data_IF_916457592518
#
_entry.id   IF_916457592518
#
_cell.length_a   1.000
_cell.length_b   1.000
_cell.length_c   1.000
_cell.angle_alpha   90.00
_cell.angle_beta   90.00
_cell.angle_gamma   90.00
#
_symmetry.space_group_name_H-M   'P 1'
#
loop_
_entity.id
_entity.type
_entity.pdbx_description
1 polymer ?
#
# COMPACT_ATOMS: atom_id res chain seq x y z
N UNK A 1 48.94 24.21 -10.92
CA UNK A 1 49.22 23.05 -10.52
C UNK A 1 47.76 22.19 -10.82
N UNK A 2 47.79 21.21 -11.14
CA UNK A 2 47.06 20.22 -11.84
C UNK A 2 46.37 19.66 -10.28
N UNK A 3 45.12 19.97 -10.10
CA UNK A 3 44.13 19.52 -9.00
C UNK A 3 43.62 17.89 -9.37
N UNK A 4 44.45 17.14 -8.83
CA UNK A 4 44.27 15.47 -8.74
C UNK A 4 42.65 15.59 -7.92
N UNK A 5 41.78 15.16 -8.72
CA UNK A 5 40.50 14.27 -8.44
C UNK A 5 40.97 13.75 -7.04
N UNK A 6 40.37 13.41 -6.35
CA UNK A 6 40.56 12.72 -5.01
C UNK A 6 39.87 11.41 -5.40
N UNK A 7 41.10 10.77 -5.90
CA UNK A 7 40.80 8.57 -5.91
C UNK A 7 39.51 8.76 -5.31
N UNK A 8 38.29 8.04 -5.30
CA UNK A 8 37.79 7.39 -4.30
C UNK A 8 37.08 6.39 -4.55
N UNK A 9 37.18 5.38 -3.45
CA UNK A 9 36.81 3.75 -3.57
C UNK A 9 35.16 3.93 -3.19
N UNK A 10 33.97 2.93 -4.05
CA UNK A 10 32.87 3.08 -3.90
C UNK A 10 32.66 1.83 -3.58
N UNK A 11 31.66 1.53 -2.16
CA UNK A 11 31.28 -0.16 -2.22
C UNK A 11 29.87 -0.02 -2.25
N UNK A 12 28.86 -0.63 -2.73
CA UNK A 12 27.70 -1.00 -3.07
C UNK A 12 27.23 -2.13 -2.26
N UNK A 13 25.64 -2.05 -1.88
CA UNK A 13 25.40 -3.49 -1.21
C UNK A 13 24.26 -3.16 -1.14
N UNK A 14 22.85 -4.53 -1.20
CA UNK A 14 21.88 -4.15 -0.72
C UNK A 14 21.38 -4.50 0.94
N UNK A 15 20.44 -4.37 1.36
CA UNK A 15 20.03 -4.55 2.11
C UNK A 15 19.07 -5.66 2.43
N UNK A 16 19.35 -7.14 1.88
CA UNK A 16 17.93 -7.96 2.14
C UNK A 16 17.09 -7.71 2.98
N UNK A 17 15.95 -8.63 2.86
CA UNK A 17 14.63 -9.31 3.73
C UNK A 17 15.34 -9.74 4.64
N UNK A 18 15.06 -9.71 6.30
CA UNK A 18 15.42 -10.17 7.26
C UNK A 18 17.21 -10.28 7.33
N UNK A 19 18.03 -9.37 6.87
CA UNK A 19 19.09 -8.87 7.12
C UNK A 19 19.36 -7.66 7.94
N UNK A 20 20.22 -7.40 8.90
CA UNK A 20 20.35 -6.42 9.64
C UNK A 20 21.69 -5.40 8.99
N UNK A 21 21.57 -4.07 8.92
CA UNK A 21 22.52 -2.82 8.29
C UNK A 21 23.89 -3.30 8.53
N UNK A 22 23.82 -4.08 9.92
CA UNK A 22 25.56 -4.60 10.34
C UNK A 22 26.06 -5.66 9.93
N UNK A 23 25.14 -7.20 9.08
CA UNK A 23 25.74 -8.35 9.10
C UNK A 23 25.50 -8.03 7.24
N UNK A 24 25.12 -7.00 6.75
CA UNK A 24 25.28 -6.42 5.14
C UNK A 24 26.58 -5.79 4.74
N UNK A 25 26.72 -4.86 5.71
CA UNK A 25 27.97 -3.88 5.70
C UNK A 25 28.90 -4.61 5.77
N UNK A 26 29.40 -6.17 7.46
CA UNK A 26 30.47 -6.93 7.68
C UNK A 26 30.36 -7.69 6.17
N UNK A 27 29.52 -8.03 5.41
CA UNK A 27 29.63 -9.03 4.56
C UNK A 27 30.57 -8.64 3.63
N UNK A 28 30.36 -6.94 3.19
CA UNK A 28 31.62 -6.16 2.45
C UNK A 28 32.64 -6.21 3.02
N UNK A 29 33.25 -6.64 4.33
CA UNK A 29 34.39 -6.36 4.57
C UNK A 29 34.69 -5.16 5.16
N UNK A 30 33.89 -4.04 5.56
CA UNK A 30 33.69 -2.69 6.20
C UNK A 30 34.47 -2.86 7.25
N UNK A 31 35.25 -2.09 7.58
CA UNK A 31 36.10 -2.25 8.96
C UNK A 31 34.82 -1.75 10.24
N UNK A 32 34.86 -2.37 11.05
CA UNK A 32 34.00 -2.07 12.49
C UNK A 32 33.58 -0.73 12.52
N UNK A 33 34.75 -0.04 13.15
CA UNK A 33 34.95 1.44 12.98
C UNK A 33 34.01 2.06 12.15
N UNK A 34 33.22 1.79 11.26
CA UNK A 34 32.45 2.49 9.81
C UNK A 34 31.60 1.95 10.25
N UNK A 35 31.31 0.66 10.22
CA UNK A 35 29.90 -0.19 10.62
C UNK A 35 29.03 0.70 12.10
N UNK A 36 30.09 0.82 13.19
CA UNK A 36 29.52 1.43 14.37
C UNK A 36 29.33 2.53 14.35
N UNK A 37 30.46 3.37 13.43
CA UNK A 37 29.84 4.92 13.01
C UNK A 37 28.39 5.17 12.51
N UNK A 38 28.36 4.69 11.38
CA UNK A 38 27.05 4.10 10.44
C UNK A 38 26.31 4.13 11.19
N UNK A 39 26.08 3.06 12.12
CA UNK A 39 24.98 2.80 12.96
C UNK A 39 24.03 3.79 14.13
N UNK A 40 25.57 4.52 14.34
CA UNK A 40 25.33 4.90 15.67
C UNK A 40 25.07 6.27 14.89
N UNK A 41 25.47 7.22 14.20
CA UNK A 41 24.81 7.94 13.39
C UNK A 41 23.06 7.96 12.70
N UNK A 42 23.13 7.36 12.00
CA UNK A 42 22.06 6.86 11.79
C UNK A 42 20.27 6.41 13.03
N UNK A 43 21.01 5.72 13.90
CA UNK A 43 19.85 5.52 15.05
C UNK A 43 19.01 6.72 15.24
N UNK A 44 19.39 8.44 15.44
CA UNK A 44 18.05 8.88 15.53
C UNK A 44 16.93 9.06 14.37
N UNK A 45 17.19 8.53 12.99
CA UNK A 45 16.43 8.65 11.81
C UNK A 45 15.83 7.34 11.79
N UNK A 46 16.73 6.29 11.83
CA UNK A 46 16.06 4.96 11.09
C UNK A 46 16.12 4.18 12.35
N UNK A 47 14.44 3.86 12.50
CA UNK A 47 14.37 2.62 13.03
C UNK A 47 14.53 1.01 12.81
N UNK A 48 16.08 0.49 12.97
CA UNK A 48 16.55 -0.53 12.07
C UNK A 48 15.72 -2.05 12.83
N UNK A 49 14.65 -2.09 13.51
CA UNK A 49 14.08 -3.28 13.88
C UNK A 49 12.59 -2.62 12.55
N UNK A 50 12.58 -2.22 12.16
CA UNK A 50 11.40 -2.08 10.89
C UNK A 50 11.81 -2.08 9.47
N UNK A 51 13.27 -1.83 9.42
CA UNK A 51 14.00 -2.06 8.02
C UNK A 51 12.91 -3.22 7.34
N UNK A 52 12.81 -3.07 5.62
CA UNK A 52 12.58 -4.33 5.23
C UNK A 52 13.44 -4.49 4.23
N UNK A 53 14.26 -3.41 4.00
CA UNK A 53 15.11 -3.52 2.81
C UNK A 53 16.23 -2.52 2.37
N UNK A 54 16.95 -2.08 0.92
CA UNK A 54 17.36 -0.92 0.93
C UNK A 54 18.32 -1.14 0.16
N UNK A 55 19.23 0.45 -0.39
CA UNK A 55 20.37 -0.42 -1.14
C UNK A 55 21.25 0.88 -0.12
N UNK A 56 22.42 0.87 -0.20
CA UNK A 56 23.50 1.66 0.42
C UNK A 56 24.88 1.66 -0.47
N UNK A 57 25.34 2.54 -0.11
CA UNK A 57 26.69 3.27 -1.32
C UNK A 57 27.55 4.23 0.21
N UNK A 58 29.20 3.61 0.30
CA UNK A 58 30.16 3.80 1.12
C UNK A 58 30.88 4.12 0.42
N UNK A 59 31.67 5.72 0.26
CA UNK A 59 32.36 6.11 -0.38
C UNK A 59 33.65 6.43 0.80
N UNK A 60 34.74 6.07 -0.07
CA UNK A 60 36.02 6.03 1.17
C UNK A 60 36.60 6.66 0.23
N UNK A 61 38.25 8.04 1.05
CA UNK A 61 39.61 8.24 0.34
C UNK A 61 40.20 6.81 0.01
N UNK A 62 41.68 6.84 -0.91
CA UNK A 62 42.43 6.16 -0.82
C UNK A 62 43.47 5.65 0.87
N UNK A 63 42.94 6.54 1.55
CA UNK A 63 43.36 6.17 3.02
C UNK A 63 42.89 5.01 3.97
N UNK A 64 41.31 5.20 3.27
CA UNK A 64 40.11 4.23 3.69
C UNK A 64 39.31 5.04 4.96
N UNK A 65 39.60 5.85 4.90
CA UNK A 65 38.34 7.08 5.52
C UNK A 65 37.41 6.83 4.83
N UNK A 66 36.22 7.29 5.75
CA UNK A 66 34.87 6.75 5.42
C UNK A 66 34.93 8.86 5.21
N UNK A 67 34.42 9.02 3.54
CA UNK A 67 33.49 10.34 3.02
C UNK A 67 32.13 10.60 3.47
N UNK A 68 31.46 9.91 2.69
CA UNK A 68 30.23 9.44 2.38
C UNK A 68 29.87 8.25 2.48
N UNK A 69 28.29 8.10 3.18
CA UNK A 69 27.64 6.83 3.16
C UNK A 69 26.31 7.39 2.77
N UNK A 70 25.31 6.63 1.89
CA UNK A 70 24.21 6.90 1.51
C UNK A 70 23.46 5.63 1.71
N UNK A 71 22.08 5.87 2.70
CA UNK A 71 21.46 4.87 2.57
C UNK A 71 19.90 4.98 2.12
N UNK A 72 19.50 4.11 1.10
CA UNK A 72 18.08 4.85 0.45
C UNK A 72 16.88 3.55 1.15
N UNK A 73 16.77 3.33 1.74
CA UNK A 73 15.41 2.69 2.70
C UNK A 73 14.57 2.39 1.58
N UNK A 74 13.92 4.00 0.92
CA UNK A 74 12.89 3.75 -0.56
C UNK A 74 13.50 4.95 -1.15
N UNK A 75 12.77 4.93 -2.42
CA UNK A 75 12.97 6.36 -3.20
C UNK A 75 12.52 7.98 -2.82
N UNK A 76 12.33 7.79 -1.90
CA UNK A 76 11.27 8.82 -0.87
C UNK A 76 12.13 9.27 0.60
N UNK A 77 13.04 8.22 0.85
CA UNK A 77 14.01 8.08 2.20
C UNK A 77 14.95 7.63 2.40
N UNK A 78 15.70 8.78 1.95
CA UNK A 78 17.23 8.87 1.93
C UNK A 78 18.16 8.98 3.42
N UNK A 79 18.51 8.49 3.41
CA UNK A 79 19.66 8.77 4.69
C UNK A 79 21.29 9.08 4.66
N UNK A 80 22.13 10.21 4.43
CA UNK A 80 23.25 10.65 4.19
C UNK A 80 24.18 10.40 5.57
N UNK A 81 25.02 9.98 5.27
CA UNK A 81 26.13 10.82 6.23
C UNK A 81 27.35 11.18 5.88
N UNK A 82 28.14 12.26 6.12
CA UNK A 82 29.35 13.04 5.14
C UNK A 82 30.35 13.69 6.41
N UNK A 83 31.39 13.90 5.97
CA UNK A 83 32.48 14.24 6.88
C UNK A 83 32.25 15.58 7.03
N UNK A 84 32.08 16.11 7.95
CA UNK A 84 32.51 18.14 7.93
C UNK A 84 33.75 18.55 8.79
N UNK A 85 33.63 19.58 9.48
CA UNK A 85 34.83 20.20 9.91
C UNK A 85 34.85 19.60 11.41
N UNK A 86 33.50 19.16 12.34
CA UNK A 86 32.97 19.15 13.81
C UNK A 86 33.48 17.42 13.85
N UNK A 87 33.21 16.31 12.27
CA UNK A 87 33.55 14.96 12.54
C UNK A 87 32.34 14.58 11.26
N UNK A 88 31.35 13.49 11.86
CA UNK A 88 30.53 13.19 11.23
C UNK A 88 29.22 13.59 11.10
N UNK A 89 28.25 13.90 10.41
CA UNK A 89 27.14 14.36 10.54
C UNK A 89 25.98 13.86 9.35
N UNK A 90 24.77 13.03 10.43
CA UNK A 90 23.87 11.85 9.82
C UNK A 90 22.66 13.11 9.48
N UNK A 91 21.97 13.20 7.97
CA UNK A 91 20.75 14.03 7.63
C UNK A 91 19.47 12.79 7.19
N UNK A 92 18.70 13.01 6.94
CA UNK A 92 17.72 12.76 6.01
C UNK A 92 18.06 13.42 5.10
N UNK A 93 17.96 13.37 4.00
CA UNK A 93 17.74 14.09 2.38
C UNK A 93 16.27 14.76 1.91
N UNK A 94 15.87 15.72 2.04
CA UNK A 94 14.90 16.40 0.96
C UNK A 94 14.93 15.59 -0.21
N UNK A 95 13.90 15.07 -0.67
CA UNK A 95 13.32 14.59 -1.82
C UNK A 95 12.49 15.20 -2.21
N UNK A 96 12.89 16.11 -3.36
CA UNK A 96 11.82 17.09 -4.27
C UNK A 96 10.73 15.89 -4.77
N UNK A 97 9.47 16.21 -4.89
CA UNK A 97 8.75 15.18 -5.50
C UNK A 97 7.41 16.21 -6.08
N UNK A 98 7.20 15.65 -6.83
CA UNK A 98 6.04 16.78 -8.36
C UNK A 98 5.04 15.52 -7.90
N UNK A 99 3.73 16.79 -8.02
CA UNK A 99 2.42 16.27 -7.88
C UNK A 99 1.86 15.88 -9.56
N UNK A 100 1.32 15.45 -9.52
CA UNK A 100 0.99 15.46 -11.16
C UNK A 100 -0.65 15.09 -11.27
N UNK A 101 -1.33 15.83 -11.39
CA UNK A 101 -2.98 15.50 -11.90
C UNK A 101 -3.57 14.24 -12.78
N UNK A 102 -3.42 13.32 -13.20
CA UNK A 102 -4.02 12.49 -14.08
C UNK A 102 -5.10 12.08 -14.24
N UNK A 103 -5.58 12.41 -15.68
CA UNK A 103 -7.41 11.42 -15.61
C UNK A 103 -6.64 10.35 -16.63
N UNK A 104 -7.45 8.94 -15.76
CA UNK A 104 -7.52 7.45 -16.37
C UNK A 104 -8.93 7.56 -16.90
N UNK A 105 -9.03 6.98 -17.86
CA UNK A 105 -10.39 6.27 -18.22
C UNK A 105 -10.05 4.53 -18.91
N UNK A 106 -10.93 3.91 -18.55
CA UNK A 106 -11.21 2.72 -18.91
C UNK A 106 -12.54 2.00 -19.29
N UNK A 107 -11.76 0.90 -19.80
CA UNK A 107 -13.29 0.18 -20.46
C UNK A 107 -13.04 -1.78 -19.75
N UNK A 108 -14.00 -2.25 -19.23
CA UNK A 108 -13.62 -3.20 -18.24
C UNK A 108 -13.69 -4.33 -19.65
N UNK A 109 -13.31 -5.24 -20.16
CA UNK A 109 -13.64 -6.62 -20.38
C UNK A 109 -13.86 -7.82 -19.53
N UNK A 110 -13.08 -7.50 -18.35
CA UNK A 110 -13.26 -9.02 -17.18
C UNK A 110 -12.97 -8.69 -16.17
N UNK A 111 -11.99 -8.02 -15.39
CA UNK A 111 -11.87 -7.57 -14.25
C UNK A 111 -11.81 -6.08 -14.13
N UNK A 112 -11.83 -5.58 -13.22
CA UNK A 112 -11.82 -3.66 -12.75
C UNK A 112 -9.96 -4.04 -13.05
N UNK A 113 -9.19 -4.94 -11.97
CA UNK A 113 -8.03 -4.77 -12.41
C UNK A 113 -7.21 -5.60 -13.31
N UNK A 114 -7.48 -5.95 -14.14
CA UNK A 114 -7.08 -6.48 -15.63
C UNK A 114 -7.55 -4.95 -16.64
N UNK A 115 -8.54 -4.48 -16.47
CA UNK A 115 -8.61 -2.60 -17.02
C UNK A 115 -8.07 -1.55 -16.52
N UNK A 116 -7.62 -1.47 -15.59
CA UNK A 116 -6.89 -0.66 -14.83
C UNK A 116 -5.32 -1.15 -15.39
N UNK A 117 -4.48 -2.21 -15.49
CA UNK A 117 -3.66 -2.58 -15.92
C UNK A 117 -3.42 -2.07 -17.74
N UNK A 118 -4.71 -2.44 -18.27
CA UNK A 118 -4.34 -2.18 -19.56
C UNK A 118 -4.16 -0.84 -19.94
N UNK A 119 -4.52 0.38 -19.18
CA UNK A 119 -4.45 1.75 -19.45
C UNK A 119 -3.17 1.84 -18.79
N UNK A 120 -2.47 1.30 -18.21
CA UNK A 120 -1.05 1.49 -17.53
C UNK A 120 -1.47 1.53 -15.93
N UNK A 121 -2.14 1.14 -15.13
CA UNK A 121 -2.49 1.81 -13.84
C UNK A 121 -1.93 0.31 -12.83
N UNK A 122 -1.45 0.60 -11.37
CA UNK A 122 -1.29 0.06 -11.05
C UNK A 122 -2.53 -0.34 -9.45
N UNK A 123 -2.61 -2.10 -9.19
CA UNK A 123 -3.04 -2.06 -8.13
C UNK A 123 -3.78 -1.23 -6.90
N UNK A 124 -2.85 -0.52 -6.61
CA UNK A 124 -2.94 0.11 -5.40
C UNK A 124 -4.19 1.72 -6.15
N UNK A 125 -3.88 2.26 -7.24
CA UNK A 125 -5.18 2.73 -7.85
C UNK A 125 -6.32 2.17 -7.79
N UNK A 126 -6.37 0.71 -8.28
CA UNK A 126 -7.59 -0.10 -8.70
C UNK A 126 -8.29 -0.68 -7.23
N UNK A 127 -7.44 -0.77 -6.31
CA UNK A 127 -7.88 -0.99 -4.84
C UNK A 127 -8.91 0.49 -4.39
N UNK A 128 -8.26 1.36 -4.50
CA UNK A 128 -8.66 2.91 -3.90
C UNK A 128 -10.20 2.83 -4.40
N UNK A 129 -9.76 2.83 -6.01
CA UNK A 129 -10.75 3.49 -6.31
C UNK A 129 -12.49 2.74 -5.73
N UNK A 130 -12.00 0.87 -6.50
CA UNK A 130 -12.95 0.19 -5.67
C UNK A 130 -13.33 0.63 -3.75
N UNK A 131 -12.26 1.02 -3.19
CA UNK A 131 -12.72 1.18 -2.06
C UNK A 131 -13.72 2.27 -2.06
N UNK A 132 -13.73 3.27 -2.37
CA UNK A 132 -14.58 4.40 -2.52
C UNK A 132 -15.95 3.81 -2.93
N UNK A 133 -16.17 3.21 -4.30
CA UNK A 133 -17.42 2.63 -4.78
C UNK A 133 -17.60 1.11 -3.63
N UNK A 134 -17.16 0.85 -2.55
CA UNK A 134 -17.61 -0.04 -2.36
C UNK A 134 -18.96 -0.07 -1.45
N UNK A 135 -19.38 0.70 -1.32
CA UNK A 135 -21.06 1.12 -0.48
C UNK A 135 -22.11 1.10 -2.11
N UNK A 136 -21.42 1.67 -3.15
CA UNK A 136 -22.72 1.68 -4.33
C UNK A 136 -22.85 -0.11 -5.18
N UNK A 137 -21.42 -0.19 -5.10
CA UNK A 137 -20.95 -1.49 -6.32
C UNK A 137 -19.88 -2.65 -5.42
N UNK A 138 -20.49 -3.61 -5.81
CA UNK A 138 -19.93 -5.01 -5.08
C UNK A 138 -19.14 -5.59 -6.93
N UNK A 139 -17.88 -5.44 -6.62
CA UNK A 139 -17.09 -5.30 -7.80
C UNK A 139 -16.88 -6.82 -8.05
N UNK A 140 -17.31 -8.10 -7.12
CA UNK A 140 -16.92 -9.09 -7.83
C UNK A 140 -18.45 -9.45 -7.97
N UNK A 141 -19.43 -9.15 -7.93
CA UNK A 141 -20.68 -9.63 -8.91
C UNK A 141 -21.37 -8.62 -9.59
N UNK A 142 -20.64 -7.15 -9.35
CA UNK A 142 -22.27 -6.64 -9.98
C UNK A 142 -21.32 -5.70 -11.55
N UNK A 143 -20.05 -6.03 -11.68
CA UNK A 143 -19.01 -5.49 -12.92
C UNK A 143 -19.15 -6.82 -14.06
N UNK A 144 -19.33 -5.90 -14.96
CA UNK A 144 -19.72 -6.59 -16.23
C UNK A 144 -19.10 -5.62 -17.91
N UNK A 145 -18.49 -7.04 -18.52
CA UNK A 145 -18.04 -6.54 -19.89
C UNK A 145 -19.37 -5.34 -20.31
N UNK A 146 -17.87 -4.21 -20.91
CA UNK A 146 -18.48 -3.17 -21.42
C UNK A 146 -18.85 -1.72 -20.38
N UNK A 147 -18.49 -2.08 -19.23
CA UNK A 147 -18.41 -1.23 -18.07
C UNK A 147 -17.45 -0.33 -18.00
N UNK A 148 -17.68 0.81 -17.55
CA UNK A 148 -16.75 2.53 -17.91
C UNK A 148 -16.03 3.42 -16.59
N UNK A 149 -14.81 2.92 -16.14
CA UNK A 149 -14.51 3.98 -15.24
C UNK A 149 -13.61 5.32 -15.92
N UNK A 150 -13.60 6.28 -14.54
CA UNK A 150 -12.72 7.60 -14.93
C UNK A 150 -12.54 7.91 -13.49
N UNK A 151 -11.04 8.43 -13.86
CA UNK A 151 -10.57 8.60 -12.41
C UNK A 151 -9.53 9.81 -12.55
N UNK A 152 -10.13 10.83 -12.03
CA UNK A 152 -9.04 12.30 -11.71
C UNK A 152 -7.92 11.39 -10.26
N UNK A 153 -6.49 11.76 -10.56
CA UNK A 153 -6.16 11.26 -9.49
C UNK A 153 -4.63 11.63 -9.26
N UNK A 154 -4.26 11.96 -8.29
CA UNK A 154 -2.93 12.78 -8.10
C UNK A 154 -1.07 11.41 -8.15
N UNK A 155 -0.71 11.86 -9.13
CA UNK A 155 0.46 10.88 -9.30
C UNK A 155 1.63 11.46 -9.04
N UNK A 156 2.56 10.74 -7.69
CA UNK A 156 3.49 11.71 -7.48
C UNK A 156 4.52 10.85 -7.96
N UNK A 157 5.82 12.02 -8.73
CA UNK A 157 6.88 11.59 -8.95
C UNK A 157 8.49 11.92 -8.58
N UNK A 158 9.04 11.19 -8.68
CA UNK A 158 10.79 12.36 -8.25
C UNK A 158 11.41 11.61 -9.61
N UNK A 159 11.67 13.01 -10.37
CA UNK A 159 11.71 13.18 -11.50
C UNK A 159 10.98 12.50 -12.45
N UNK A 160 11.62 11.93 -13.17
CA UNK A 160 10.10 10.86 -14.25
C UNK A 160 10.22 9.77 -13.53
N UNK A 161 10.40 9.46 -12.25
CA UNK A 161 9.74 7.98 -11.94
C UNK A 161 8.69 8.03 -11.38
N UNK A 162 7.95 7.55 -11.08
CA UNK A 162 6.35 7.43 -10.50
C UNK A 162 7.01 6.41 -9.51
N UNK A 163 6.20 7.45 -8.16
CA UNK A 163 6.44 6.62 -6.60
C UNK A 163 5.44 6.36 -6.17
N UNK A 164 4.41 6.90 -6.61
CA UNK A 164 3.06 6.77 -5.82
C UNK A 164 1.48 7.18 -6.61
N UNK A 165 0.42 6.63 -5.88
CA UNK A 165 -0.69 8.01 -5.99
C UNK A 165 -1.03 8.45 -4.95
N UNK A 166 -1.39 9.52 -5.32
CA UNK A 166 -1.50 10.78 -3.82
C UNK A 166 -3.29 10.50 -3.90
N UNK A 167 -3.99 11.72 -3.87
CA UNK A 167 -5.66 11.56 -3.49
C UNK A 167 -6.07 11.51 -4.79
N UNK A 168 -7.04 10.46 -5.00
CA UNK A 168 -8.42 10.64 -6.02
C UNK A 168 -9.63 11.55 -5.69
N UNK A 169 -9.22 12.85 -6.90
CA UNK A 169 -9.81 14.19 -6.46
C UNK A 169 -11.28 13.68 -7.15
N UNK A 170 -12.04 12.86 -7.74
CA UNK A 170 -13.47 12.27 -8.41
C UNK A 170 -12.95 11.01 -9.21
N UNK A 171 -14.16 10.74 -9.27
CA UNK A 171 -14.37 9.35 -9.84
C UNK A 171 -15.75 9.43 -10.76
N UNK A 172 -15.54 8.43 -11.84
CA UNK A 172 -17.26 7.96 -11.84
C UNK A 172 -16.67 6.09 -12.56
N UNK A 173 -17.70 5.56 -12.19
CA UNK A 173 -18.45 4.17 -13.04
C UNK A 173 -19.30 4.16 -13.45
N UNK A 174 -19.53 3.61 -14.34
CA UNK A 174 -20.52 3.64 -15.38
C UNK A 174 -21.31 1.91 -15.82
N UNK A 175 -22.37 1.56 -15.85
CA UNK A 175 -22.83 0.45 -16.04
C UNK A 175 -24.02 0.92 -16.77
N UNK A 176 -23.92 0.81 -18.05
CA UNK A 176 -25.42 1.07 -18.98
C UNK A 176 -25.69 2.18 -18.72
N UNK A 177 -26.84 2.85 -18.42
CA UNK A 177 -27.18 4.25 -18.26
C UNK A 177 -27.25 4.19 -16.60
N UNK A 178 -26.64 3.19 -15.82
CA UNK A 178 -26.26 3.97 -14.28
C UNK A 178 -24.79 4.58 -14.54
N UNK A 179 -24.96 5.62 -13.67
CA UNK A 179 -23.88 6.42 -13.63
C UNK A 179 -23.35 6.45 -11.91
N UNK A 180 -22.20 6.57 -11.57
CA UNK A 180 -22.31 6.94 -10.11
C UNK A 180 -21.00 7.49 -10.10
N UNK A 181 -20.94 8.60 -9.53
CA UNK A 181 -19.90 9.37 -9.14
C UNK A 181 -19.67 9.67 -7.91
N UNK A 182 -18.60 9.97 -7.96
CA UNK A 182 -17.64 10.60 -6.42
C UNK A 182 -16.91 11.82 -6.56
N UNK A 183 -17.02 12.83 -5.90
CA UNK A 183 -16.24 13.97 -5.83
C UNK A 183 -16.15 14.08 -3.84
N UNK A 184 -14.22 14.32 -4.31
CA UNK A 184 -13.64 13.79 -2.88
C UNK A 184 -13.96 15.50 -2.37
N UNK A 185 -14.44 15.90 -0.95
CA UNK A 185 -14.65 16.93 -0.25
C UNK A 185 -14.03 16.20 1.35
N UNK A 186 -12.97 17.10 1.27
CA UNK A 186 -12.33 16.44 2.81
C UNK A 186 -11.78 15.30 2.73
N UNK A 187 -12.35 14.87 4.25
CA UNK A 187 -12.16 13.25 4.03
C UNK A 187 -13.40 12.44 3.32
N UNK A 188 -14.50 12.69 2.68
CA UNK A 188 -15.17 12.24 2.36
C UNK A 188 -15.41 12.09 1.00
N UNK A 189 -16.40 11.17 0.22
CA UNK A 189 -16.70 11.11 -1.58
C UNK A 189 -18.10 11.03 -1.37
N UNK A 190 -18.73 11.86 -2.61
CA UNK A 190 -20.06 12.66 -2.31
C UNK A 190 -20.65 12.43 -3.94
N UNK A 191 -21.82 12.25 -4.53
CA UNK A 191 -22.29 12.22 -5.48
C UNK A 191 -22.50 14.22 -5.80
N UNK A 192 -22.70 13.81 -6.94
CA UNK A 192 -23.57 15.66 -7.86
C UNK A 192 -24.40 15.84 -6.76
N UNK A 193 -25.00 15.41 -5.87
CA UNK A 193 -26.27 15.91 -5.17
C UNK A 193 -26.01 16.32 -3.55
N UNK A 194 -24.65 16.21 -3.31
CA UNK A 194 -23.71 16.33 -2.01
C UNK A 194 -24.08 15.29 -1.00
N UNK A 195 -24.13 14.35 -1.61
CA UNK A 195 -25.08 13.00 -0.91
C UNK A 195 -23.60 11.77 -0.45
N UNK A 196 -23.35 11.66 0.43
CA UNK A 196 -22.31 11.01 0.79
C UNK A 196 -22.79 9.71 0.21
N UNK A 197 -21.48 9.24 -0.32
CA UNK A 197 -21.24 7.72 -1.15
C UNK A 197 -21.12 6.33 -0.20
N UNK A 198 -20.40 7.00 1.10
CA UNK A 198 -20.38 6.02 2.12
C UNK A 198 -22.22 6.35 2.63
N UNK A 199 -22.27 4.97 2.81
CA UNK A 199 -23.73 4.70 3.21
C UNK A 199 -23.56 3.94 4.98
N UNK A 200 -24.32 3.70 5.36
CA UNK A 200 -25.09 3.13 6.77
C UNK A 200 -24.23 1.86 7.04
N UNK A 201 -24.28 1.06 5.34
CA UNK A 201 -23.53 -0.03 5.67
C UNK A 201 -23.06 -0.42 4.59
N UNK A 202 -21.74 -0.80 4.65
CA UNK A 202 -20.90 -1.64 3.35
C UNK A 202 -21.48 -2.67 3.01
N UNK A 203 -22.04 -2.55 1.31
CA UNK A 203 -22.37 -4.19 1.12
C UNK A 203 -21.84 -5.25 1.15
N UNK A 204 -20.40 -5.58 1.02
CA UNK A 204 -19.40 -6.73 1.50
C UNK A 204 -18.47 -6.64 2.79
N UNK A 205 -18.65 -7.36 3.37
CA UNK A 205 -17.77 -7.12 4.36
C UNK A 205 -16.38 -7.47 3.94
N UNK A 206 -15.87 -8.69 3.08
CA UNK A 206 -14.82 -8.88 2.87
C UNK A 206 -14.61 -9.09 1.18
N UNK A 207 -13.08 -9.65 0.71
CA UNK A 207 -12.98 -10.13 -0.61
C UNK A 207 -13.44 -11.36 -0.69
N UNK A 208 -14.41 -12.07 -1.05
CA UNK A 208 -14.91 -13.46 -1.18
C UNK A 208 -14.61 -14.16 -2.56
N UNK A 209 -14.60 -15.88 -3.27
CA UNK A 209 -14.61 -16.36 -3.92
C UNK A 209 -15.70 -16.89 -4.96
N UNK A 210 -16.67 -16.55 -3.30
CA UNK A 210 -18.02 -17.50 -3.49
C UNK A 210 -19.16 -16.98 -2.33
N UNK A 211 -20.50 -16.72 -2.59
CA UNK A 211 -21.48 -17.33 -1.73
C UNK A 211 -21.65 -18.48 -1.29
N UNK A 212 -21.61 -19.16 -0.13
CA UNK A 212 -21.72 -20.46 0.04
C UNK A 212 -22.87 -20.96 0.49
N UNK A 213 -23.39 -20.15 1.17
CA UNK A 213 -24.66 -20.30 1.65
C UNK A 213 -25.40 -19.05 1.93
N UNK A 214 -26.40 -18.76 1.26
CA UNK A 214 -27.03 -17.81 1.31
C UNK A 214 -28.21 -17.76 2.67
N UNK A 215 -28.94 -16.39 2.89
CA UNK A 215 -29.92 -16.06 3.96
C UNK A 215 -31.18 -17.03 3.62
N UNK A 216 -31.72 -17.94 4.47
CA UNK A 216 -32.83 -18.70 4.37
C UNK A 216 -33.49 -18.94 5.87
N UNK A 217 -35.06 -18.59 5.70
CA UNK A 217 -35.59 -18.81 6.59
C UNK A 217 -35.72 -20.71 6.90
N UNK A 218 -35.31 -21.26 5.64
CA UNK A 218 -35.97 -23.05 6.27
C UNK A 218 -34.68 -23.37 4.89
N UNK A 219 -33.58 -23.98 4.99
CA UNK A 219 -32.94 -25.00 4.33
C UNK A 219 -32.39 -26.09 4.60
N UNK A 220 -32.40 -27.00 4.32
CA UNK A 220 -31.21 -28.37 4.42
C UNK A 220 -30.14 -28.13 5.21
N UNK A 221 -29.86 -28.60 6.13
CA UNK A 221 -28.37 -28.33 6.95
C UNK A 221 -27.71 -29.30 6.50
N UNK A 222 -26.23 -28.65 6.05
CA UNK A 222 -25.39 -29.11 5.39
C UNK A 222 -24.53 -30.98 6.00
N UNK A 223 -24.48 -30.60 7.48
CA UNK A 223 -23.98 -31.42 8.17
C UNK A 223 -24.73 -32.35 8.96
N UNK A 224 -25.87 -31.51 9.81
CA UNK A 224 -26.24 -31.72 10.63
C UNK A 224 -28.33 -32.46 10.58
N UNK A 225 -28.57 -32.56 9.06
CA UNK A 225 -29.96 -32.91 8.37
C UNK A 225 -30.80 -31.80 8.94
N UNK A 226 -32.10 -32.01 8.11
CA UNK A 226 -33.38 -31.59 8.75
C UNK A 226 -33.42 -29.63 7.95
N UNK A 227 -34.69 -29.49 8.14
CA UNK A 227 -34.88 -28.17 7.63
C UNK A 227 -34.74 -27.51 8.78
N UNK A 228 -33.57 -26.40 8.92
CA UNK A 228 -32.99 -25.27 9.94
C UNK A 228 -33.26 -24.19 8.80
N UNK A 229 -33.43 -23.22 10.24
CA UNK A 229 -32.84 -21.50 9.55
C UNK A 229 -31.26 -20.86 9.02
N UNK A 230 -31.03 -20.08 8.42
CA UNK A 230 -29.16 -19.81 8.31
C UNK A 230 -29.84 -18.12 7.93
N UNK A 231 -30.10 -17.69 9.28
CA UNK A 231 -29.95 -16.14 9.31
C UNK A 231 -28.86 -15.16 9.17
N UNK A 232 -27.90 -15.63 8.52
CA UNK A 232 -26.85 -15.02 8.09
C UNK A 232 -26.65 -15.67 6.10
N UNK A 233 -25.04 -14.53 5.78
CA UNK A 233 -24.52 -15.07 4.55
C UNK A 233 -23.33 -15.93 4.88
N UNK A 234 -23.27 -16.80 4.07
CA UNK A 234 -21.35 -17.16 4.62
C UNK A 234 -20.70 -16.85 2.90
N UNK A 235 -19.82 -16.90 3.55
CA UNK A 235 -18.86 -15.86 2.50
C UNK A 235 -17.26 -17.27 2.31
N UNK A 236 -17.22 -17.41 1.16
CA UNK A 236 -15.70 -18.36 1.08
C UNK A 236 -14.80 -17.49 0.65
N UNK A 237 -13.73 -17.65 1.33
CA UNK A 237 -12.54 -16.84 0.91
C UNK A 237 -11.26 -17.43 1.76
N UNK A 238 -9.78 -17.21 1.04
CA UNK A 238 -8.95 -17.84 1.69
C UNK A 238 -8.65 -17.79 3.39
N UNK A 239 -8.34 -18.38 3.95
CA UNK A 239 -7.56 -17.68 5.05
C UNK A 239 -6.65 -16.74 5.18
N UNK A 240 -7.08 -16.17 6.26
CA UNK A 240 -5.87 -14.58 6.42
C UNK A 240 -6.81 -13.51 5.57
N UNK A 241 -8.18 -14.08 5.09
CA UNK A 241 -8.60 -12.70 3.78
C UNK A 241 -9.07 -11.45 5.13
N UNK A 242 -8.83 -10.29 5.30
CA UNK A 242 -9.54 -9.72 5.89
C UNK A 242 -10.73 -9.24 5.96
N UNK A 243 -11.00 -9.52 7.18
CA UNK A 243 -12.39 -8.51 7.38
C UNK A 243 -13.03 -7.35 7.83
N UNK A 244 -13.91 -6.99 7.35
CA UNK A 244 -14.51 -5.65 7.79
C UNK A 244 -15.27 -5.57 8.53
N UNK A 245 -15.98 -4.36 9.41
CA UNK A 245 -16.86 -4.01 9.91
C UNK A 245 -17.88 -3.63 8.83
N UNK A 246 -18.90 -3.65 8.55
CA UNK A 246 -20.03 -3.38 7.76
C UNK A 246 -20.84 -1.75 8.08
N UNK A 247 -20.45 -1.45 9.13
CA UNK A 247 -21.10 -0.15 9.93
C UNK A 247 -19.49 0.59 10.63
N UNK A 248 -20.26 1.60 11.43
CA UNK A 248 -19.64 2.07 12.21
C UNK A 248 -20.25 1.47 13.50
N UNK A 249 -19.67 0.93 14.48
CA UNK A 249 -20.09 0.22 15.72
C UNK A 249 -19.14 -0.11 16.42
N UNK A 250 -19.53 -0.41 18.25
CA UNK A 250 -18.92 -0.90 19.81
C UNK A 250 -18.75 -2.87 19.07
N UNK A 251 -17.92 -3.10 19.19
CA UNK A 251 -17.29 -4.32 19.94
C UNK A 251 -17.73 -4.44 21.37
N UNK A 252 -18.95 -5.88 20.95
CA UNK A 252 -19.35 -6.34 22.02
C UNK A 252 -19.12 -7.00 22.48
N UNK A 253 -18.62 -7.93 22.16
CA UNK A 253 -17.38 -9.35 22.31
C UNK A 253 -16.91 -9.59 21.44
N UNK A 254 -15.70 -10.60 21.52
CA UNK A 254 -14.42 -11.21 20.52
C UNK A 254 -13.75 -12.48 21.22
N UNK A 255 -14.39 -13.70 20.59
CA UNK A 255 -13.50 -14.78 20.94
C UNK A 255 -13.64 -15.95 20.07
N UNK A 256 -13.97 -16.94 20.46
CA UNK A 256 -14.20 -18.26 20.59
C UNK A 256 -15.68 -18.98 20.62
N UNK A 257 -16.91 -19.10 20.05
CA UNK A 257 -18.00 -19.78 19.91
C UNK A 257 -18.38 -20.91 19.69
N UNK A 258 -18.89 -21.69 20.81
CA UNK A 258 -18.74 -23.15 19.81
C UNK A 258 -19.62 -23.88 18.73
N UNK A 259 -20.80 -22.57 17.69
CA UNK A 259 -21.45 -22.88 17.08
C UNK A 259 -21.20 -21.82 16.04
N UNK A 260 -20.05 -20.68 16.48
CA UNK A 260 -19.50 -20.34 15.28
C UNK A 260 -17.91 -19.98 15.17
N UNK A 261 -17.34 -20.24 15.76
CA UNK A 261 -16.15 -20.51 15.96
C UNK A 261 -15.38 -19.30 16.55
N UNK A 262 -14.51 -18.48 15.90
CA UNK A 262 -13.93 -17.39 15.97
C UNK A 262 -15.06 -15.61 15.71
N UNK A 263 -14.92 -15.34 16.19
CA UNK A 263 -16.25 -14.28 16.56
C UNK A 263 -15.91 -12.97 16.68
N UNK A 264 -16.36 -11.76 16.24
CA UNK A 264 -16.46 -10.50 16.71
C UNK A 264 -17.85 -10.07 16.32
N UNK A 265 -18.68 -9.13 17.45
CA UNK A 265 -20.08 -9.03 17.59
C UNK A 265 -19.98 -7.64 18.08
#
# INVERSE_FOLDING_TARGET
>A
PLTQEPHLHTIEGDLKERSTLFQSLSEKNIPLRWIDLIISKLKPYVNFKKIKGGTYRLISNVEGELVKFIYEASPTEIYEIEKDSEGYIAQRKKIALETHLAKVVGEIHSSLFEAMDAVGEQDPLTIAFAEILAWEIDFYKDVREGDRFKVVVEKIYKGDQFIRYGAIHALEYQRGEKIIRGIRYKEGYYNEKGISLRKAFLKVPLRFNRISSKFSRARKHPILGGMRPHFGVDYAAPPGTPIRAVADGTVTSCGWNNGFGNQVI
#
